data_IF_292357343755
#
_entry.id   IF_292357343755
#
_cell.length_a   1.000
_cell.length_b   1.000
_cell.length_c   1.000
_cell.angle_alpha   90.00
_cell.angle_beta   90.00
_cell.angle_gamma   90.00
#
_symmetry.space_group_name_H-M   'P 1'
#
loop_
_entity.id
_entity.type
_entity.pdbx_description
1 polymer ?
#
# COMPACT_ATOMS: atom_id res chain seq x y z
N UNK A 1 -18.25 6.27 -11.24
CA UNK A 1 -18.05 6.90 -12.20
C UNK A 1 -19.50 7.56 -12.40
N UNK A 2 -19.56 9.03 -13.22
CA UNK A 2 -20.24 9.69 -13.88
C UNK A 2 -21.10 8.82 -15.18
N UNK A 3 -22.27 8.01 -15.52
CA UNK A 3 -22.46 8.47 -16.78
C UNK A 3 -23.33 9.41 -17.42
N UNK A 4 -23.19 10.03 -18.33
CA UNK A 4 -23.64 11.31 -19.02
C UNK A 4 -24.40 10.44 -20.15
N UNK A 5 -26.03 10.76 -20.28
CA UNK A 5 -26.29 10.19 -21.51
C UNK A 5 -27.18 10.94 -22.61
N UNK A 6 -26.56 11.60 -23.37
CA UNK A 6 -27.58 13.30 -23.96
C UNK A 6 -28.47 12.25 -25.47
N UNK A 7 -27.95 11.20 -25.97
CA UNK A 7 -28.74 10.41 -27.15
C UNK A 7 -28.70 8.91 -26.82
N UNK A 8 -27.96 7.95 -25.95
CA UNK A 8 -27.92 6.86 -25.66
C UNK A 8 -29.06 6.32 -25.52
N UNK A 9 -30.23 5.59 -26.71
CA UNK A 9 -31.20 5.14 -26.27
C UNK A 9 -31.26 3.83 -26.34
N UNK A 10 -31.39 3.12 -25.15
CA UNK A 10 -31.62 1.53 -25.53
C UNK A 10 -32.97 0.71 -25.83
N UNK A 11 -33.64 0.42 -27.20
CA UNK A 11 -34.65 -0.29 -26.87
C UNK A 11 -34.93 -1.91 -26.32
N UNK A 12 -35.56 -2.32 -25.45
CA UNK A 12 -35.84 -3.58 -24.85
C UNK A 12 -35.80 -4.14 -26.30
N UNK A 13 -35.34 -5.61 -25.86
CA UNK A 13 -34.46 -6.72 -26.75
C UNK A 13 -35.90 -8.04 -26.38
N UNK A 14 -36.70 -8.55 -27.39
CA UNK A 14 -36.84 -9.39 -26.95
C UNK A 14 -36.21 -11.09 -26.84
N UNK A 15 -36.52 -12.20 -26.04
CA UNK A 15 -36.19 -13.54 -25.97
C UNK A 15 -35.00 -13.56 -27.53
N UNK A 16 -35.90 -13.02 -28.55
CA UNK A 16 -35.31 -13.20 -29.83
C UNK A 16 -34.12 -12.72 -30.53
N UNK A 17 -33.79 -11.63 -29.44
CA UNK A 17 -33.25 -10.73 -30.12
C UNK A 17 -33.26 -9.13 -30.54
N UNK A 18 -34.56 -9.27 -30.93
CA UNK A 18 -35.46 -8.14 -31.82
C UNK A 18 -35.28 -6.76 -30.95
N UNK A 19 -35.57 -5.68 -31.31
CA UNK A 19 -35.66 -4.57 -30.52
C UNK A 19 -37.43 -4.45 -30.42
N UNK A 20 -38.02 -4.48 -29.37
CA UNK A 20 -39.31 -4.51 -29.19
C UNK A 20 -39.73 -3.00 -27.91
N UNK A 21 -40.32 -2.04 -28.26
CA UNK A 21 -40.56 -0.89 -27.77
C UNK A 21 -40.12 0.19 -28.06
N UNK A 22 -40.54 1.14 -26.94
CA UNK A 22 -39.90 2.66 -27.19
C UNK A 22 -38.66 2.31 -26.62
N UNK A 23 -38.14 3.72 -27.38
CA UNK A 23 -36.42 3.95 -27.15
C UNK A 23 -36.77 4.52 -25.73
N UNK A 24 -36.26 3.95 -24.55
CA UNK A 24 -35.28 4.24 -22.88
C UNK A 24 -34.35 4.67 -23.05
N UNK A 25 -34.12 5.70 -21.72
CA UNK A 25 -32.92 6.05 -21.72
C UNK A 25 -32.31 4.72 -20.50
N UNK A 26 -31.30 4.87 -20.47
CA UNK A 26 -30.20 3.58 -20.29
C UNK A 26 -30.64 2.95 -19.09
N UNK A 27 -31.03 4.06 -18.06
CA UNK A 27 -31.00 3.60 -16.38
C UNK A 27 -32.98 2.96 -16.04
N UNK A 28 -33.43 3.53 -17.17
CA UNK A 28 -34.83 2.65 -17.57
C UNK A 28 -35.02 1.55 -18.37
N UNK A 29 -34.38 2.24 -19.23
CA UNK A 29 -34.10 0.59 -20.31
C UNK A 29 -33.13 -0.86 -19.29
N UNK A 30 -32.07 -0.47 -19.06
CA UNK A 30 -31.32 -1.09 -18.50
C UNK A 30 -31.59 -1.40 -16.66
N UNK A 31 -32.84 -1.79 -16.26
CA UNK A 31 -32.98 -1.85 -14.46
C UNK A 31 -31.66 -1.92 -13.63
N UNK A 32 -30.85 -1.20 -13.86
CA UNK A 32 -29.23 -1.44 -12.99
C UNK A 32 -29.61 -0.90 -11.48
N UNK A 33 -29.83 -1.90 -10.51
CA UNK A 33 -30.41 -1.88 -9.10
C UNK A 33 -28.86 -2.37 -8.43
N UNK A 34 -28.03 -3.07 -8.90
CA UNK A 34 -26.69 -3.08 -8.28
C UNK A 34 -26.45 -4.63 -8.56
N UNK A 35 -25.47 -5.16 -8.44
CA UNK A 35 -24.68 -6.71 -8.96
C UNK A 35 -23.85 -6.77 -10.04
N UNK A 36 -24.77 -5.42 -11.12
CA UNK A 36 -24.32 -6.11 -12.58
C UNK A 36 -23.12 -6.06 -12.78
N UNK A 37 -22.57 -6.54 -13.99
CA UNK A 37 -20.81 -6.77 -14.36
C UNK A 37 -20.92 -5.30 -15.30
N UNK A 38 -19.62 -4.80 -15.35
CA UNK A 38 -19.23 -3.39 -15.78
C UNK A 38 -18.13 -3.75 -16.37
N UNK A 39 -17.90 -4.12 -17.51
CA UNK A 39 -16.32 -4.00 -18.92
C UNK A 39 -15.90 -2.28 -18.95
N UNK A 40 -14.93 -2.18 -18.02
CA UNK A 40 -14.19 -1.20 -18.25
C UNK A 40 -13.00 -0.72 -19.28
N UNK A 41 -13.25 -0.49 -20.70
CA UNK A 41 -11.70 0.07 -21.59
C UNK A 41 -11.20 1.44 -21.44
N UNK A 42 -10.42 2.00 -20.46
CA UNK A 42 -9.78 3.49 -21.01
C UNK A 42 -8.23 2.96 -21.81
N UNK A 43 -8.44 3.46 -23.28
CA UNK A 43 -7.15 3.58 -24.14
C UNK A 43 -6.10 4.83 -23.45
N UNK A 44 -5.00 4.88 -23.45
CA UNK A 44 -4.14 5.63 -23.60
C UNK A 44 -4.04 6.12 -24.48
N UNK A 45 -4.36 7.83 -24.35
CA UNK A 45 -4.17 8.52 -25.74
C UNK A 45 -2.53 8.88 -26.07
N UNK A 46 -1.50 8.17 -25.14
CA UNK A 46 0.11 8.64 -25.52
C UNK A 46 0.94 7.13 -25.35
N UNK A 47 1.61 6.93 -26.06
CA UNK A 47 2.95 5.91 -25.95
C UNK A 47 3.23 5.67 -24.52
N UNK A 48 3.55 6.54 -23.66
CA UNK A 48 3.98 6.16 -22.25
C UNK A 48 3.05 5.90 -21.07
N UNK A 49 2.03 6.04 -21.64
CA UNK A 49 1.00 5.52 -20.74
C UNK A 49 -0.12 4.51 -21.10
N UNK A 50 -0.02 3.16 -20.62
CA UNK A 50 -0.95 1.56 -20.91
C UNK A 50 -2.26 1.79 -20.72
N UNK A 51 -3.15 1.37 -21.22
CA UNK A 51 -4.11 0.87 -21.50
C UNK A 51 -4.53 0.21 -20.15
N UNK A 52 -6.11 1.18 -19.62
CA UNK A 52 -6.84 0.19 -18.39
C UNK A 52 -7.28 -0.56 -19.10
N UNK A 53 -7.57 -1.70 -18.73
CA UNK A 53 -8.42 -2.71 -19.17
C UNK A 53 -9.20 -3.14 -17.87
N UNK A 54 -10.42 -3.32 -17.65
CA UNK A 54 -11.12 -3.87 -16.72
C UNK A 54 -11.84 -5.22 -17.57
N UNK A 55 -11.23 -5.85 -18.23
CA UNK A 55 -11.62 -6.92 -19.03
C UNK A 55 -11.57 -8.14 -18.81
N UNK A 56 -10.64 -8.84 -18.09
CA UNK A 56 -10.29 -10.02 -18.01
C UNK A 56 -11.38 -10.87 -16.88
N UNK A 57 -11.93 -12.04 -17.79
CA UNK A 57 -12.73 -12.44 -16.76
C UNK A 57 -13.15 -12.71 -15.51
N UNK A 58 -12.14 -12.33 -14.73
CA UNK A 58 -12.08 -12.73 -13.30
C UNK A 58 -11.88 -10.81 -12.87
N UNK A 59 -11.54 -10.11 -13.32
CA UNK A 59 -11.43 -8.47 -13.25
C UNK A 59 -12.69 -7.35 -13.37
N UNK A 60 -13.65 -8.11 -13.50
CA UNK A 60 -15.38 -7.51 -14.13
C UNK A 60 -15.01 -6.66 -12.93
N UNK A 61 -15.68 -5.17 -13.02
CA UNK A 61 -16.04 -4.52 -11.91
C UNK A 61 -18.12 -4.76 -11.81
N UNK A 62 -18.09 -4.54 -10.48
CA UNK A 62 -19.77 -4.89 -10.23
C UNK A 62 -20.27 -3.66 -9.69
N UNK A 63 -21.14 -3.22 -10.07
CA UNK A 63 -22.16 -1.94 -9.60
C UNK A 63 -22.05 -2.25 -8.25
N UNK A 64 -22.18 -1.22 -7.31
CA UNK A 64 -22.34 -1.43 -5.63
C UNK A 64 -23.41 -0.90 -5.45
N UNK A 65 -23.64 0.84 -5.85
CA UNK A 65 -24.76 1.20 -5.75
C UNK A 65 -24.84 2.17 -7.14
N UNK A 66 -26.17 2.72 -7.11
CA UNK A 66 -26.03 4.14 -7.99
C UNK A 66 -26.66 5.17 -7.36
N UNK A 67 -26.11 6.39 -7.67
CA UNK A 67 -26.48 7.58 -6.85
C UNK A 67 -26.73 8.62 -7.97
N UNK A 68 -27.01 9.88 -7.01
CA UNK A 68 -27.60 11.23 -8.25
C UNK A 68 -28.14 11.43 -9.39
N UNK A 69 -29.17 10.46 -8.96
CA UNK A 69 -30.15 9.71 -10.71
C UNK A 69 -30.74 11.10 -10.67
N UNK A 70 -30.58 12.06 -12.39
CA UNK A 70 -30.62 13.34 -12.71
C UNK A 70 -32.03 12.82 -13.66
N UNK A 71 -32.91 12.42 -14.28
CA UNK A 71 -33.33 12.58 -15.65
C UNK A 71 -34.18 14.33 -16.21
N UNK A 72 -34.75 14.24 -17.05
CA UNK A 72 -35.09 15.48 -17.73
C UNK A 72 -35.60 14.17 -19.22
N UNK A 73 -36.40 15.37 -19.65
CA UNK A 73 -36.92 14.55 -20.83
C UNK A 73 -36.27 14.81 -22.00
N UNK A 74 -34.61 15.04 -22.27
CA UNK A 74 -33.45 14.85 -22.71
C UNK A 74 -32.28 14.44 -22.19
N UNK A 75 -32.15 14.37 -21.17
CA UNK A 75 -31.04 13.82 -20.64
C UNK A 75 -30.77 13.65 -19.09
N UNK A 76 -30.42 11.59 -19.51
CA UNK A 76 -30.44 11.25 -17.77
C UNK A 76 -28.88 10.75 -17.56
N UNK A 77 -28.45 11.57 -16.31
CA UNK A 77 -27.03 11.38 -15.30
C UNK A 77 -27.15 10.35 -14.20
N UNK A 78 -26.69 9.85 -14.48
CA UNK A 78 -26.33 8.79 -12.97
C UNK A 78 -24.89 8.76 -12.42
N UNK A 79 -24.81 8.38 -10.97
CA UNK A 79 -23.41 7.97 -10.67
C UNK A 79 -23.02 6.35 -10.73
N UNK A 80 -22.75 5.45 -11.03
CA UNK A 80 -22.36 3.67 -11.03
C UNK A 80 -21.02 3.99 -9.66
N UNK A 81 -21.14 3.58 -8.82
CA UNK A 81 -20.33 3.25 -8.14
C UNK A 81 -19.87 1.78 -7.89
N UNK A 82 -18.81 1.57 -8.24
CA UNK A 82 -17.82 -0.10 -8.98
C UNK A 82 -17.07 -0.56 -7.80
N UNK A 83 -17.35 -2.14 -7.87
CA UNK A 83 -16.79 -2.85 -6.90
C UNK A 83 -16.00 -4.11 -7.41
N UNK A 84 -14.77 -4.64 -7.01
CA UNK A 84 -14.39 -5.89 -7.64
C UNK A 84 -15.50 -6.70 -6.53
N UNK A 85 -15.16 -7.87 -7.42
CA UNK A 85 -15.76 -9.31 -7.39
C UNK A 85 -15.44 -9.89 -5.64
N UNK A 86 -13.96 -9.52 -5.73
CA UNK A 86 -13.31 -9.98 -4.28
C UNK A 86 -13.94 -9.39 -3.21
N UNK A 87 -14.54 -8.22 -3.38
CA UNK A 87 -15.27 -7.15 -2.09
C UNK A 87 -16.71 -7.74 -1.61
N UNK A 88 -16.95 -7.95 -2.88
CA UNK A 88 -18.32 -9.00 -2.60
C UNK A 88 -18.34 -10.06 -2.22
N UNK A 89 -17.59 -10.88 -2.26
CA UNK A 89 -17.11 -11.93 -1.94
C UNK A 89 -16.76 -12.18 -0.36
N UNK A 90 -15.85 -10.72 0.12
CA UNK A 90 -15.60 -10.66 1.10
C UNK A 90 -17.16 -10.38 2.09
N UNK A 91 -17.82 -9.88 1.64
CA UNK A 91 -18.57 -9.39 2.82
C UNK A 91 -19.51 -11.37 2.60
N UNK A 92 -19.68 -11.87 2.02
CA UNK A 92 -20.66 -13.24 1.96
C UNK A 92 -19.67 -14.43 2.35
N UNK A 93 -18.44 -14.21 2.40
CA UNK A 93 -17.55 -15.70 2.88
C UNK A 93 -17.03 -15.17 4.19
N UNK A 94 -17.04 -16.33 5.02
CA UNK A 94 -16.14 -16.68 6.01
C UNK A 94 -14.96 -17.59 6.39
N UNK A 95 -13.88 -17.19 7.17
CA UNK A 95 -13.02 -17.57 7.31
C UNK A 95 -13.14 -18.68 8.42
N UNK A 96 -13.32 -19.99 8.26
CA UNK A 96 -13.59 -20.87 9.17
C UNK A 96 -12.48 -22.19 9.20
N UNK A 97 -12.38 -22.74 10.23
CA UNK A 97 -11.38 -23.96 10.76
C UNK A 97 -10.28 -23.75 10.79
N UNK A 98 -9.33 -24.66 10.99
CA UNK A 98 -8.28 -25.16 11.87
C UNK A 98 -7.01 -24.41 10.81
N UNK A 99 -6.21 -23.03 11.20
CA UNK A 99 -5.22 -23.56 10.48
C UNK A 99 -3.79 -24.13 11.16
N UNK A 100 -2.49 -24.93 10.08
CA UNK A 100 -1.97 -25.49 11.22
C UNK A 100 -0.37 -24.48 11.45
N UNK A 101 -0.04 -25.22 12.85
CA UNK A 101 0.77 -24.12 13.70
C UNK A 101 2.57 -24.19 12.88
N UNK A 102 2.53 -25.50 11.99
CA UNK A 102 3.86 -25.76 11.15
C UNK A 102 3.37 -25.00 9.91
N UNK A 103 3.04 -24.01 9.28
CA UNK A 103 2.94 -23.45 8.16
C UNK A 103 3.13 -21.85 8.19
N UNK A 104 4.02 -21.43 7.34
CA UNK A 104 4.10 -20.14 7.24
C UNK A 104 2.85 -19.43 7.33
N UNK A 105 2.92 -17.96 7.46
CA UNK A 105 1.78 -17.23 7.26
C UNK A 105 1.62 -17.10 5.98
N UNK A 106 2.51 -16.56 5.05
CA UNK A 106 2.13 -16.63 3.40
C UNK A 106 1.20 -17.38 3.15
N UNK A 107 1.40 -18.93 3.56
CA UNK A 107 0.51 -20.46 2.62
C UNK A 107 -0.60 -20.32 3.05
N UNK A 108 -1.25 -19.65 4.94
CA UNK A 108 -2.49 -19.30 5.12
C UNK A 108 -2.88 -18.21 4.35
N UNK A 109 -1.83 -17.51 3.83
CA UNK A 109 -3.01 -16.19 3.29
C UNK A 109 -3.02 -16.60 1.83
N UNK A 110 -2.37 -17.33 0.95
CA UNK A 110 -2.79 -17.55 -0.04
C UNK A 110 -4.02 -18.55 -0.40
N UNK A 111 -4.13 -19.58 0.97
CA UNK A 111 -5.08 -20.55 1.19
C UNK A 111 -6.27 -19.72 0.92
N UNK A 112 -6.39 -18.98 1.92
CA UNK A 112 -7.54 -17.41 2.04
C UNK A 112 -8.08 -17.01 1.04
N UNK A 113 -7.62 -16.36 0.39
CA UNK A 113 -7.19 -15.49 -1.02
C UNK A 113 -7.48 -16.56 -2.46
N UNK A 114 -7.22 -17.75 -2.16
CA UNK A 114 -7.62 -19.08 -3.81
C UNK A 114 -9.03 -19.75 -2.99
N UNK A 115 -8.95 -19.72 -1.65
CA UNK A 115 -10.21 -20.89 -1.12
C UNK A 115 -11.65 -20.11 -1.10
N UNK A 116 -11.39 -18.75 -0.22
CA UNK A 116 -12.34 -18.01 0.38
C UNK A 116 -12.76 -16.91 -0.35
N UNK A 117 -12.13 -15.96 -1.24
CA UNK A 117 -12.20 -15.24 -2.47
C UNK A 117 -12.15 -15.49 -3.77
N UNK A 118 -11.75 -16.68 -4.21
CA UNK A 118 -11.86 -17.45 -4.98
C UNK A 118 -11.01 -16.88 -6.21
N UNK A 119 -9.86 -15.90 -5.93
CA UNK A 119 -8.70 -15.34 -6.79
C UNK A 119 -7.94 -16.45 -7.58
N UNK A 120 -7.64 -16.66 -8.84
CA UNK A 120 -6.57 -17.18 -9.70
C UNK A 120 -5.09 -16.73 -9.07
N UNK A 121 -4.14 -17.51 -9.67
CA UNK A 121 -3.04 -17.14 -9.25
C UNK A 121 -2.08 -16.08 -9.63
N UNK A 122 -2.76 -15.60 -10.84
CA UNK A 122 -1.82 -14.61 -11.59
C UNK A 122 -2.84 -13.06 -10.73
N UNK A 123 -3.79 -13.37 -9.74
CA UNK A 123 -4.12 -12.22 -9.05
C UNK A 123 -3.70 -11.85 -7.94
N UNK A 124 -2.80 -12.69 -7.47
CA UNK A 124 -1.99 -12.67 -6.20
C UNK A 124 -0.42 -12.87 -6.17
N UNK A 125 -0.02 -11.48 -5.44
CA UNK A 125 1.17 -11.35 -4.99
C UNK A 125 1.56 -11.23 -3.92
N UNK A 126 2.03 -13.04 -3.23
CA UNK A 126 1.86 -13.54 -1.89
C UNK A 126 3.55 -12.95 -1.41
N UNK A 127 4.33 -12.38 -0.37
CA UNK A 127 5.50 -12.40 -0.26
C UNK A 127 5.53 -13.68 0.58
N UNK A 128 6.38 -14.29 0.53
CA UNK A 128 7.03 -15.65 1.75
C UNK A 128 7.01 -15.01 2.97
N UNK A 129 6.88 -15.59 4.21
CA UNK A 129 7.23 -15.39 5.38
C UNK A 129 8.19 -16.23 6.19
N UNK A 130 8.75 -15.72 7.08
CA UNK A 130 9.67 -16.67 8.04
C UNK A 130 9.20 -17.28 9.11
N UNK A 131 8.10 -16.51 9.46
CA UNK A 131 7.11 -17.12 10.95
C UNK A 131 6.24 -17.87 10.62
N UNK A 132 6.20 -18.89 11.29
CA UNK A 132 4.98 -19.62 11.32
C UNK A 132 3.65 -19.16 12.06
N UNK A 133 2.50 -19.69 12.19
CA UNK A 133 1.45 -19.27 13.02
C UNK A 133 0.53 -20.05 12.69
N UNK A 134 -0.43 -20.53 13.38
CA UNK A 134 -1.15 -21.59 13.97
C UNK A 134 -2.68 -20.88 14.44
N UNK A 135 -3.61 -20.65 13.68
CA UNK A 135 -5.02 -20.26 14.64
C UNK A 135 -6.47 -20.73 14.48
N UNK A 136 -7.11 -20.43 14.85
CA UNK A 136 -8.80 -21.02 14.20
C UNK A 136 -9.50 -19.73 13.42
N UNK A 137 -10.03 -19.98 12.37
CA UNK A 137 -10.52 -19.17 11.59
C UNK A 137 -11.77 -18.56 12.32
N UNK A 138 -12.00 -17.42 13.26
CA UNK A 138 -13.33 -17.26 13.97
C UNK A 138 -14.45 -17.02 13.47
N UNK A 139 -14.68 -17.49 11.85
CA UNK A 139 -16.02 -16.92 11.32
C UNK A 139 -15.16 -15.82 10.91
N UNK A 140 -14.56 -14.92 10.76
CA UNK A 140 -14.42 -13.78 10.55
C UNK A 140 -14.76 -13.75 8.62
N UNK A 141 -14.22 -12.34 8.76
CA UNK A 141 -14.26 -12.29 7.15
C UNK A 141 -13.21 -12.11 6.31
N UNK A 142 -12.68 -12.43 5.40
CA UNK A 142 -11.15 -13.17 4.96
C UNK A 142 -10.26 -11.63 5.16
N UNK A 143 -10.52 -10.41 4.46
CA UNK A 143 -9.57 -8.80 4.49
C UNK A 143 -9.45 -8.85 6.06
N UNK A 144 -10.61 -8.83 6.86
CA UNK A 144 -10.04 -8.79 8.48
C UNK A 144 -9.18 -9.62 9.20
N UNK A 145 -9.21 -10.91 8.23
CA UNK A 145 -8.11 -12.31 8.83
C UNK A 145 -6.77 -11.70 7.82
N UNK A 146 -6.78 -11.46 6.80
CA UNK A 146 -5.56 -10.94 5.93
C UNK A 146 -4.82 -10.26 6.62
N UNK A 147 -5.51 -8.71 7.42
CA UNK A 147 -4.83 -7.72 7.64
C UNK A 147 -5.06 -7.61 9.15
N UNK A 148 -5.25 -8.81 9.68
CA UNK A 148 -4.82 -9.58 10.95
C UNK A 148 -3.03 -10.31 11.21
N UNK A 149 -3.28 -11.34 10.25
CA UNK A 149 -2.01 -12.03 9.52
C UNK A 149 -1.05 -10.80 9.53
N UNK A 150 -1.27 -10.46 8.41
CA UNK A 150 -0.39 -9.01 8.15
C UNK A 150 0.82 -8.36 9.53
N UNK A 151 -0.06 -7.93 10.50
CA UNK A 151 0.58 -7.57 11.66
C UNK A 151 1.61 -8.24 12.19
N UNK A 152 1.24 -9.32 12.13
CA UNK A 152 2.24 -10.54 13.03
C UNK A 152 3.55 -11.44 11.78
N UNK A 153 2.90 -11.03 11.00
CA UNK A 153 4.18 -11.70 9.26
C UNK A 153 5.47 -10.98 9.25
N UNK A 154 6.86 -11.76 8.96
CA UNK A 154 8.31 -11.23 8.92
C UNK A 154 8.55 -11.80 7.91
N UNK A 155 9.04 -11.12 7.03
CA UNK A 155 9.47 -11.41 6.11
C UNK A 155 10.53 -12.51 6.33
N UNK A 156 10.52 -13.47 4.52
CA UNK A 156 11.46 -14.54 4.41
C UNK A 156 12.94 -13.79 3.40
N UNK A 157 13.61 -12.56 4.48
CA UNK A 157 14.90 -12.18 3.78
C UNK A 157 15.80 -12.60 4.93
N UNK A 158 17.17 -12.48 3.97
CA UNK A 158 18.39 -13.29 4.73
C UNK A 158 18.95 -11.69 5.50
N UNK A 159 18.86 -11.61 6.92
CA UNK A 159 19.19 -10.52 7.43
C UNK A 159 18.32 -10.35 8.73
N UNK A 160 18.16 -9.27 9.51
CA UNK A 160 17.52 -9.03 10.53
C UNK A 160 16.14 -8.12 10.19
N UNK A 161 14.99 -8.87 9.22
CA UNK A 161 13.79 -8.09 8.94
C UNK A 161 12.96 -8.02 10.22
N UNK A 162 12.25 -6.58 9.79
CA UNK A 162 11.17 -6.04 10.72
C UNK A 162 9.86 -6.49 10.67
N UNK A 163 9.16 -7.09 11.57
CA UNK A 163 7.70 -7.30 11.04
C UNK A 163 7.11 -6.60 10.90
N UNK A 164 5.66 -6.67 10.16
CA UNK A 164 4.90 -5.35 9.50
C UNK A 164 4.52 -5.95 8.15
N UNK A 165 3.54 -6.21 7.48
CA UNK A 165 3.12 -6.51 6.15
C UNK A 165 1.82 -5.91 6.09
N UNK A 166 1.39 -5.55 4.26
CA UNK A 166 0.11 -5.10 4.03
C UNK A 166 0.07 -5.38 3.40
N UNK A 167 -1.44 -5.61 3.30
CA UNK A 167 -2.71 -6.37 2.83
C UNK A 167 -3.53 -5.11 1.79
N UNK A 168 -3.26 -5.32 0.80
CA UNK A 168 -3.68 -4.14 -0.53
C UNK A 168 -4.14 -4.46 -1.96
N UNK A 169 -4.88 -4.10 -2.25
CA UNK A 169 -5.70 -4.18 -3.65
C UNK A 169 -5.19 -3.13 -4.70
N UNK A 170 -4.70 -3.67 -5.87
CA UNK A 170 -4.50 -2.75 -7.04
C UNK A 170 -4.99 -3.19 -8.21
N UNK A 171 -4.92 -2.56 -9.54
CA UNK A 171 -5.89 -2.94 -10.51
C UNK A 171 -5.04 -4.06 -11.40
N UNK A 172 -4.00 -4.41 -10.71
CA UNK A 172 -2.80 -5.57 -10.93
C UNK A 172 -3.70 -6.83 -10.19
N UNK A 173 -2.89 -6.86 -9.07
CA UNK A 173 -3.41 -7.92 -8.17
C UNK A 173 -3.54 -7.32 -6.62
N UNK A 174 -3.91 -8.68 -5.61
CA UNK A 174 -4.34 -8.48 -4.30
C UNK A 174 -2.56 -8.43 -3.91
N UNK A 175 -2.11 -7.72 -3.55
CA UNK A 175 -0.67 -7.70 -2.71
C UNK A 175 -0.81 -8.22 -1.46
N UNK A 176 0.54 -9.10 -0.50
CA UNK A 176 0.53 -9.15 0.70
C UNK A 176 2.28 -9.59 0.94
N UNK A 177 2.67 -7.81 1.01
CA UNK A 177 4.34 -7.55 1.03
C UNK A 177 4.23 -7.40 2.70
N UNK A 178 5.96 -7.19 2.56
CA UNK A 178 6.42 -6.28 3.82
C UNK A 178 6.56 -4.99 3.62
N UNK A 179 6.47 -4.20 4.75
CA UNK A 179 6.92 -2.79 4.33
C UNK A 179 8.09 -2.50 4.23
N UNK A 180 9.62 -3.58 4.48
CA UNK A 180 10.86 -3.25 4.36
C UNK A 180 10.89 -3.34 2.93
N UNK A 181 10.51 -4.70 2.40
CA UNK A 181 10.41 -4.78 0.85
C UNK A 181 9.87 -3.39 -0.04
N UNK A 182 8.90 -3.14 0.49
CA UNK A 182 7.69 -2.10 -0.09
C UNK A 182 8.77 -0.27 0.19
N UNK A 183 9.40 -0.67 0.59
CA UNK A 183 10.25 1.07 0.80
C UNK A 183 11.66 0.65 0.17
N UNK A 184 12.10 -0.60 -0.18
CA UNK A 184 13.34 -0.94 -0.62
C UNK A 184 13.33 -0.84 -2.26
N UNK A 185 11.83 -0.88 -2.70
CA UNK A 185 11.92 -0.66 -3.99
C UNK A 185 12.80 0.87 -4.88
N UNK A 186 12.95 0.33 -5.68
CA UNK A 186 13.29 1.68 -6.48
C UNK A 186 12.43 2.32 -6.77
N UNK A 187 12.54 3.76 -7.43
CA UNK A 187 11.43 3.98 -7.67
C UNK A 187 10.98 4.46 -8.60
N UNK A 188 9.79 4.36 -9.37
CA UNK A 188 9.19 4.10 -11.10
C UNK A 188 8.98 5.43 -11.32
N UNK A 189 8.81 6.71 -10.90
CA UNK A 189 9.06 7.69 -11.43
C UNK A 189 9.67 8.62 -10.48
N UNK A 190 10.59 10.05 -11.46
CA UNK A 190 10.37 11.37 -10.81
C UNK A 190 9.61 12.54 -10.98
N UNK A 191 9.25 13.29 -9.78
CA UNK A 191 8.47 14.26 -10.13
C UNK A 191 8.96 15.75 -9.78
N UNK A 192 9.38 16.35 -10.60
CA UNK A 192 9.21 17.86 -9.91
C UNK A 192 8.27 18.53 -10.05
N UNK A 193 8.43 19.58 -8.81
CA UNK A 193 7.35 20.47 -9.16
C UNK A 193 8.00 21.94 -9.33
N UNK A 194 7.56 22.55 -10.28
CA UNK A 194 7.99 23.88 -10.85
C UNK A 194 7.13 24.70 -10.97
N UNK A 195 7.33 26.12 -10.58
CA UNK A 195 6.65 27.32 -10.87
C UNK A 195 6.32 27.85 -12.24
N UNK A 196 7.31 27.24 -13.09
CA UNK A 196 7.62 27.68 -14.29
C UNK A 196 6.77 26.94 -15.18
N UNK A 197 6.38 27.40 -16.61
CA UNK A 197 5.73 26.47 -17.51
C UNK A 197 7.01 25.73 -18.37
N UNK A 198 8.03 25.86 -18.31
CA UNK A 198 8.62 24.99 -18.43
C UNK A 198 10.30 24.75 -17.69
N UNK A 199 10.10 23.50 -17.28
CA UNK A 199 11.32 23.02 -15.97
C UNK A 199 12.67 22.58 -16.64
N UNK A 200 13.74 22.61 -16.74
CA UNK A 200 14.99 22.07 -17.21
C UNK A 200 15.71 21.66 -16.05
N UNK A 201 16.13 20.56 -16.22
CA UNK A 201 17.34 19.74 -15.27
C UNK A 201 18.36 20.57 -15.34
N UNK A 202 19.80 19.86 -14.53
CA UNK A 202 20.69 20.62 -14.25
C UNK A 202 21.63 20.97 -15.09
N UNK A 203 21.58 19.91 -16.17
CA UNK A 203 21.45 19.94 -17.70
C UNK A 203 20.76 20.85 -18.53
N UNK A 204 20.12 21.57 -18.38
CA UNK A 204 19.63 22.03 -19.45
C UNK A 204 18.74 21.28 -20.19
N UNK A 205 18.08 19.75 -20.12
CA UNK A 205 17.09 19.08 -20.66
C UNK A 205 15.97 19.92 -20.14
N UNK A 206 15.21 20.08 -21.36
CA UNK A 206 13.47 20.27 -20.82
C UNK A 206 13.22 18.61 -20.06
N UNK A 207 12.39 19.39 -19.21
CA UNK A 207 11.90 18.04 -18.59
C UNK A 207 10.56 18.24 -18.99
N UNK A 208 9.97 16.62 -19.29
CA UNK A 208 8.73 16.49 -20.00
C UNK A 208 7.40 17.11 -19.05
N UNK A 209 6.44 17.82 -19.20
CA UNK A 209 5.50 18.14 -18.62
C UNK A 209 4.51 16.82 -17.64
N UNK A 210 4.69 16.12 -18.53
CA UNK A 210 4.40 14.48 -17.98
C UNK A 210 4.73 14.09 -16.35
N UNK A 211 5.76 15.08 -16.29
CA UNK A 211 6.72 14.33 -15.18
C UNK A 211 6.53 15.47 -13.85
N UNK A 212 5.61 16.70 -14.36
CA UNK A 212 5.49 17.79 -13.57
C UNK A 212 4.32 17.64 -12.50
N UNK A 213 5.20 18.10 -11.18
CA UNK A 213 3.98 18.28 -10.12
C UNK A 213 2.82 19.72 -10.75
N UNK A 214 1.45 19.01 -10.54
CA UNK A 214 0.81 20.00 -10.70
C UNK A 214 -0.14 20.99 -9.16
N UNK A 215 -0.42 19.88 -8.51
CA UNK A 215 -0.33 20.47 -6.90
C UNK A 215 0.18 19.87 -6.43
N UNK A 216 0.64 20.39 -5.24
CA UNK A 216 0.75 19.37 -3.88
C UNK A 216 0.41 19.90 -2.42
N UNK A 217 0.24 19.23 -1.69
CA UNK A 217 -0.16 19.86 -0.39
C UNK A 217 0.36 18.88 0.74
N UNK A 218 0.99 19.54 1.85
CA UNK A 218 1.47 18.60 2.69
C UNK A 218 0.26 18.28 3.88
N UNK A 219 -0.38 17.38 3.93
CA UNK A 219 -1.37 16.64 5.02
C UNK A 219 -1.18 16.80 6.41
N UNK A 220 0.00 16.31 6.41
CA UNK A 220 0.52 15.96 7.54
C UNK A 220 2.10 16.02 8.10
N UNK A 221 2.73 17.12 8.50
CA UNK A 221 4.05 16.57 9.32
C UNK A 221 4.59 16.44 10.42
N UNK A 222 5.27 15.71 11.07
CA UNK A 222 5.33 15.16 12.40
C UNK A 222 4.47 15.74 13.49
N UNK A 223 3.85 14.35 14.47
CA UNK A 223 3.21 14.73 15.84
C UNK A 223 4.06 13.63 16.68
N UNK A 224 5.39 14.41 17.55
CA UNK A 224 5.93 14.00 18.29
C UNK A 224 5.05 13.20 19.23
N UNK A 225 4.16 14.15 19.97
CA UNK A 225 3.51 13.31 21.38
C UNK A 225 2.61 12.08 20.34
N UNK A 226 1.81 12.30 19.85
CA UNK A 226 0.96 11.04 19.46
C UNK A 226 1.91 9.91 18.94
N UNK A 227 2.64 10.01 18.31
CA UNK A 227 3.89 8.86 18.27
C UNK A 227 4.19 8.45 19.62
N UNK A 228 4.62 8.96 20.33
CA UNK A 228 4.92 8.75 21.93
C UNK A 228 4.12 8.21 22.08
N UNK A 229 3.11 8.63 22.41
CA UNK A 229 1.49 7.95 22.62
C UNK A 229 1.20 6.21 22.10
N UNK A 230 1.56 6.26 21.02
CA UNK A 230 0.95 5.03 20.17
C UNK A 230 2.45 3.85 19.90
N UNK A 231 3.50 4.11 20.92
CA UNK A 231 4.77 3.47 21.10
C UNK A 231 5.51 3.37 19.43
N UNK A 232 5.37 4.70 18.93
CA UNK A 232 6.11 3.99 17.66
C UNK A 232 7.45 4.26 17.47
N UNK A 233 8.17 4.62 18.40
CA UNK A 233 9.65 4.78 18.52
C UNK A 233 10.00 3.62 19.53
N UNK A 234 9.31 3.32 20.63
CA UNK A 234 9.76 2.28 21.56
C UNK A 234 8.07 1.56 22.29
N UNK A 235 7.88 0.46 22.25
CA UNK A 235 7.17 0.03 22.88
C UNK A 235 7.56 -1.22 23.70
N UNK A 236 6.44 -2.02 24.59
CA UNK A 236 7.08 -3.21 25.21
C UNK A 236 5.33 -4.09 25.02
N UNK A 237 5.46 -5.35 24.77
CA UNK A 237 5.00 -6.11 24.85
C UNK A 237 4.70 -7.11 25.89
N UNK A 238 3.97 -7.64 26.50
CA UNK A 238 4.11 -8.85 27.25
C UNK A 238 2.53 -9.92 27.41
N UNK A 239 2.77 -11.08 27.14
CA UNK A 239 2.03 -11.81 27.23
C UNK A 239 1.98 -12.79 28.66
N UNK A 240 0.67 -12.69 28.76
CA UNK A 240 0.51 -13.23 30.18
C UNK A 240 0.32 -15.25 30.05
N UNK A 241 1.08 -15.84 30.32
CA UNK A 241 0.86 -17.38 30.38
C UNK A 241 -0.67 -17.57 31.50
N UNK A 242 -1.44 -17.99 31.32
CA UNK A 242 -3.15 -18.46 32.01
C UNK A 242 -1.82 -19.69 33.08
N UNK A 243 -1.21 -21.12 32.20
CA UNK A 243 -0.77 -22.49 32.80
C UNK A 243 0.28 -22.09 33.33
N UNK A 244 0.81 -20.97 33.41
CA UNK A 244 2.52 -21.49 34.51
C UNK A 244 2.23 -19.97 35.55
N UNK A 245 1.43 -18.80 35.32
CA UNK A 245 1.24 -17.89 35.61
C UNK A 245 2.67 -16.38 35.63
N UNK A 246 2.92 -17.15 34.46
CA UNK A 246 4.14 -16.17 34.27
C UNK A 246 3.69 -15.01 32.96
N UNK A 247 4.69 -13.87 33.36
CA UNK A 247 4.53 -13.07 31.82
C UNK A 247 6.13 -13.29 31.19
N UNK A 248 5.61 -12.89 29.69
CA UNK A 248 6.85 -12.62 29.18
C UNK A 248 7.81 -12.22 29.39
N UNK A 249 9.37 -12.60 29.22
CA UNK A 249 10.53 -11.65 29.72
C UNK A 249 10.18 -10.00 29.10
N UNK A 250 10.58 -9.15 29.60
CA UNK A 250 10.90 -8.18 29.74
C UNK A 250 11.79 -7.91 28.27
N UNK A 251 13.08 -8.28 28.16
CA UNK A 251 14.15 -8.36 27.51
C UNK A 251 13.31 -8.88 25.83
N UNK A 252 12.36 -9.49 25.78
CA UNK A 252 12.21 -10.03 25.07
C UNK A 252 10.79 -9.66 24.13
N UNK A 253 9.91 -8.65 25.21
CA UNK A 253 8.90 -7.95 24.63
C UNK A 253 9.18 -6.50 24.42
N UNK A 254 10.11 -5.89 24.30
CA UNK A 254 10.60 -4.70 24.20
C UNK A 254 11.43 -4.55 23.09
N UNK A 255 10.46 -3.50 22.68
CA UNK A 255 11.10 -2.62 21.36
C UNK A 255 11.88 -1.38 21.27
N UNK A 256 13.05 -1.60 20.73
CA UNK A 256 13.54 0.00 20.94
C UNK A 256 14.16 0.39 19.66
N UNK A 257 14.04 1.51 19.04
CA UNK A 257 13.98 2.36 17.57
C UNK A 257 15.71 1.66 17.15
N UNK A 258 16.44 2.16 18.76
CA UNK A 258 17.55 2.22 18.27
C UNK A 258 18.56 0.45 18.42
N UNK A 259 17.68 -0.14 18.54
CA UNK A 259 18.11 -1.76 18.84
C UNK A 259 17.95 -2.29 17.18
N UNK A 260 17.40 -1.83 16.44
CA UNK A 260 17.44 -1.71 15.04
C UNK A 260 17.72 -0.79 14.16
N UNK A 261 17.99 0.08 14.57
CA UNK A 261 18.43 1.67 13.79
C UNK A 261 19.42 1.03 12.17
N UNK A 262 20.01 0.27 12.55
CA UNK A 262 21.22 -0.13 11.47
C UNK A 262 20.42 -1.53 10.44
N UNK A 263 19.28 -1.77 10.99
CA UNK A 263 18.16 -3.02 10.22
C UNK A 263 17.04 -2.41 9.49
N UNK A 264 16.74 -1.61 9.62
CA UNK A 264 15.73 -0.52 9.32
C UNK A 264 15.49 0.33 8.14
N UNK A 265 15.21 -0.08 6.95
CA UNK A 265 14.81 0.78 6.08
C UNK A 265 14.19 2.05 6.03
N UNK A 266 14.58 3.40 5.52
CA UNK A 266 14.01 4.50 5.77
C UNK A 266 13.56 4.67 4.51
N UNK A 267 12.51 5.56 3.94
CA UNK A 267 12.66 6.39 2.99
C UNK A 267 13.71 7.62 2.84
N UNK A 268 13.97 7.80 4.03
CA UNK A 268 14.79 9.36 4.13
C UNK A 268 15.63 9.06 5.05
N UNK A 269 15.98 9.57 6.01
CA UNK A 269 16.95 9.62 6.64
C UNK A 269 17.27 9.35 8.23
N UNK A 270 18.27 8.75 8.98
CA UNK A 270 17.24 8.19 10.34
C UNK A 270 16.62 9.24 10.95
N UNK A 271 16.06 8.53 11.47
CA UNK A 271 15.36 9.11 12.72
C UNK A 271 16.20 10.17 13.75
N UNK A 272 16.63 11.43 14.12
CA UNK A 272 16.84 12.26 15.02
C UNK A 272 15.81 12.47 16.32
N UNK A 273 15.97 11.74 16.96
CA UNK A 273 14.70 11.76 18.26
C UNK A 273 15.42 13.16 19.32
N UNK A 274 14.74 13.47 19.94
CA UNK A 274 15.38 14.58 21.28
C UNK A 274 16.17 13.79 22.20
N UNK A 275 16.75 14.14 23.31
CA UNK A 275 17.46 13.10 24.55
C UNK A 275 16.68 13.17 25.37
N UNK A 276 16.51 12.38 26.16
CA UNK A 276 15.40 12.06 27.26
C UNK A 276 15.56 13.61 28.70
N UNK A 277 16.68 13.65 28.59
CA UNK A 277 17.53 14.99 29.05
C UNK A 277 18.68 15.76 28.72
N UNK A 278 19.24 16.82 29.35
CA UNK A 278 20.60 17.46 28.59
C UNK A 278 21.57 16.52 28.83
N UNK A 279 21.50 15.51 30.36
CA UNK A 279 22.55 14.51 31.04
C UNK A 279 22.26 13.26 30.85
N UNK A 280 21.56 13.50 30.18
CA UNK A 280 21.50 11.63 29.65
C UNK A 280 21.81 11.45 27.59
N UNK A 281 22.81 10.49 27.78
CA UNK A 281 23.02 10.06 26.37
C UNK A 281 21.85 9.03 25.59
N UNK A 282 20.69 8.88 26.96
CA UNK A 282 19.21 7.94 26.01
C UNK A 282 18.53 9.05 24.81
N UNK A 283 17.89 8.44 24.06
CA UNK A 283 16.53 9.22 23.60
C UNK A 283 15.15 9.04 23.63
N UNK A 284 14.35 9.79 23.22
CA UNK A 284 12.87 9.41 23.57
C UNK A 284 12.54 7.98 23.14
N UNK A 285 13.68 7.48 21.75
CA UNK A 285 13.11 5.74 22.05
C UNK A 285 13.68 4.91 22.32
N UNK A 286 14.57 5.43 23.27
CA UNK A 286 14.82 4.08 24.32
C UNK A 286 14.35 3.86 25.40
N UNK A 287 12.96 4.91 25.66
CA UNK A 287 12.26 4.42 26.37
C UNK A 287 10.24 3.59 26.50
N UNK A 288 10.50 2.43 26.58
CA UNK A 288 9.19 1.97 26.21
C UNK A 288 8.02 2.84 26.12
N UNK A 289 7.11 4.02 25.73
CA UNK A 289 6.38 4.54 25.71
C UNK A 289 4.80 3.87 25.74
N UNK A 290 4.16 2.83 25.24
CA UNK A 290 3.33 2.09 25.19
C UNK A 290 3.67 0.84 25.81
N UNK A 291 2.81 0.32 26.39
CA UNK A 291 2.54 -1.09 27.24
C UNK A 291 1.38 -1.64 26.76
N UNK A 292 1.40 -2.93 25.90
CA UNK A 292 1.02 -3.66 25.81
C UNK A 292 0.66 -5.41 26.63
N UNK A 293 -0.28 -5.52 26.80
CA UNK A 293 -0.68 -6.98 27.78
C UNK A 293 -1.44 -7.13 27.19
N UNK A 294 -1.57 -8.98 26.74
CA UNK A 294 -2.54 -9.74 26.14
C UNK A 294 -2.50 -11.58 27.02
N UNK A 295 -3.25 -11.64 26.27
CA UNK A 295 -3.07 -13.49 27.14
C UNK A 295 -2.00 -14.20 25.83
N UNK A 296 -1.36 -15.10 26.45
CA UNK A 296 -0.77 -16.07 25.47
C UNK A 296 -1.36 -17.26 24.94
N UNK A 297 -1.49 -16.82 23.75
CA UNK A 297 -1.71 -17.97 23.28
C UNK A 297 -0.98 -19.52 23.05
N UNK A 298 -1.06 -20.22 23.81
CA UNK A 298 -0.25 -21.48 24.37
C UNK A 298 -0.44 -22.68 23.32
N UNK A 299 -1.19 -22.50 22.11
CA UNK A 299 -0.77 -23.59 21.04
C UNK A 299 -2.07 -24.67 21.32
N UNK A 300 -3.44 -23.90 22.07
CA UNK A 300 -4.15 -25.64 22.30
C UNK A 300 -4.28 -26.33 20.59
N UNK A 301 -3.55 -26.05 19.55
CA UNK A 301 -4.09 -26.43 18.28
C UNK A 301 -3.19 -27.59 17.92
N UNK A 302 -2.30 -28.28 18.42
CA UNK A 302 -1.93 -29.43 18.56
C UNK A 302 -2.65 -30.55 18.74
N UNK A 303 -2.36 -31.72 17.63
CA UNK A 303 -3.36 -33.01 17.81
C UNK A 303 -2.44 -34.18 18.83
N UNK A 304 -1.02 -33.80 19.02
CA UNK A 304 -0.39 -34.72 19.84
C UNK A 304 0.79 -34.05 20.96
N UNK A 305 0.72 -34.44 22.24
CA UNK A 305 1.82 -34.45 23.35
C UNK A 305 3.14 -33.74 23.10
N UNK A 306 3.75 -34.69 22.04
CA UNK A 306 5.23 -34.86 21.38
C UNK A 306 5.63 -33.58 20.51
N UNK A 307 4.14 -32.38 19.96
CA UNK A 307 3.96 -31.51 19.39
C UNK A 307 4.50 -29.82 20.54
N UNK A 308 5.25 -30.58 21.78
CA UNK A 308 5.44 -29.03 22.46
C UNK A 308 5.99 -28.00 21.98
N UNK A 309 7.39 -28.54 21.26
CA UNK A 309 8.42 -27.57 20.50
C UNK A 309 7.70 -26.41 19.87
N UNK A 310 5.85 -26.77 18.96
CA UNK A 310 5.61 -26.32 17.83
C UNK A 310 4.75 -25.17 18.73
N UNK A 311 4.54 -25.16 20.46
CA UNK A 311 3.59 -24.29 21.22
C UNK A 311 4.33 -23.20 21.44
N UNK A 312 5.60 -23.37 21.23
CA UNK A 312 6.78 -21.80 20.99
C UNK A 312 6.50 -21.07 20.41
N UNK A 313 6.05 -21.61 18.87
CA UNK A 313 5.96 -20.63 17.74
C UNK A 313 5.34 -19.83 17.95
N UNK A 314 3.59 -19.98 18.75
CA UNK A 314 3.43 -18.36 18.64
C UNK A 314 3.69 -17.74 19.73
N UNK A 315 4.56 -18.15 20.88
CA UNK A 315 5.30 -17.13 22.14
C UNK A 315 5.66 -15.89 21.75
N UNK A 316 6.59 -16.92 20.67
CA UNK A 316 7.25 -15.65 19.89
C UNK A 316 7.00 -14.51 19.51
N UNK A 317 5.44 -14.38 19.52
CA UNK A 317 5.00 -13.39 18.40
C UNK A 317 5.36 -11.86 19.48
N UNK A 318 5.85 -11.61 20.76
CA UNK A 318 5.44 -10.42 20.99
C UNK A 318 6.73 -9.62 20.62
N UNK A 319 8.13 -10.05 20.29
CA UNK A 319 9.03 -9.31 19.43
C UNK A 319 8.38 -8.57 18.60
N UNK A 320 8.06 -9.44 17.36
CA UNK A 320 7.55 -9.11 16.31
C UNK A 320 6.07 -8.44 16.55
N UNK A 321 4.97 -8.35 16.88
CA UNK A 321 4.03 -7.33 17.16
C UNK A 321 4.55 -6.18 17.72
N UNK A 322 5.67 -6.04 18.60
CA UNK A 322 5.99 -4.20 18.65
C UNK A 322 6.57 -4.04 17.89
N UNK A 323 7.52 -4.78 16.95
CA UNK A 323 8.25 -4.50 15.44
C UNK A 323 6.81 -4.03 14.45
N UNK A 324 6.02 -4.30 14.20
CA UNK A 324 5.05 -3.96 13.73
C UNK A 324 4.25 -2.89 13.96
N UNK A 325 3.75 -2.54 15.31
CA UNK A 325 3.40 -1.34 15.65
C UNK A 325 4.06 -0.02 15.44
N UNK A 326 5.67 -0.47 15.83
CA UNK A 326 6.17 0.76 14.97
C UNK A 326 6.28 0.67 13.68
N UNK A 327 6.43 0.07 12.19
CA UNK A 327 6.71 0.39 11.67
C UNK A 327 5.13 0.98 10.60
N UNK A 328 3.65 0.34 11.47
CA UNK A 328 2.59 1.00 11.36
C UNK A 328 2.73 2.36 11.38
N UNK A 329 2.88 2.34 12.75
CA UNK A 329 2.90 4.17 13.64
C UNK A 329 4.15 5.19 12.74
N UNK A 330 5.21 4.38 12.28
CA UNK A 330 6.43 5.61 11.63
C UNK A 330 5.94 5.33 10.28
N UNK A 331 5.23 4.89 9.57
CA UNK A 331 5.36 4.68 8.04
C UNK A 331 4.27 6.16 7.26
N UNK A 332 3.39 6.59 8.67
CA UNK A 332 2.75 7.96 8.43
C UNK A 332 3.53 9.21 8.70
N UNK A 333 4.63 9.13 8.58
CA UNK A 333 5.19 10.37 9.19
C UNK A 333 5.12 11.90 8.63
N UNK A 334 5.27 11.41 7.68
CA UNK A 334 4.91 12.44 6.69
C UNK A 334 3.33 11.88 5.61
N UNK A 335 2.54 13.06 5.32
CA UNK A 335 1.49 12.56 4.19
C UNK A 335 1.13 13.95 3.13
N UNK A 336 1.48 13.26 2.32
CA UNK A 336 1.39 14.45 0.99
C UNK A 336 0.40 14.18 0.03
N UNK A 337 -0.64 15.18 -0.15
CA UNK A 337 -1.29 14.90 -1.21
C UNK A 337 -0.59 15.50 -2.38
N UNK A 338 -0.76 14.94 -3.44
CA UNK A 338 0.43 15.65 -4.78
C UNK A 338 -0.97 14.96 -6.15
N UNK A 339 -1.23 15.88 -7.08
CA UNK A 339 -2.08 15.60 -8.51
C UNK A 339 -0.49 16.18 -9.42
N UNK A 340 -0.71 15.14 -10.57
CA UNK A 340 0.49 14.90 -11.46
C UNK A 340 -0.51 14.34 -12.59
N UNK A 341 -0.26 14.76 -14.05
CA UNK A 341 -0.78 14.66 -15.33
C UNK A 341 -0.62 13.27 -15.23
N UNK A 342 -1.94 12.55 -15.91
CA UNK A 342 -2.58 10.67 -16.16
C UNK A 342 -0.96 9.94 -15.97
N UNK A 343 -0.57 9.05 -15.45
CA UNK A 343 -0.22 8.44 -15.16
C UNK A 343 -0.82 7.16 -14.87
N UNK A 344 -0.97 5.74 -15.95
CA UNK A 344 -1.88 5.00 -15.63
C UNK A 344 -0.61 3.83 -15.00
N UNK A 345 0.55 4.29 -15.43
CA UNK A 345 1.64 2.96 -14.86
C UNK A 345 1.68 2.36 -13.29
N UNK A 346 1.35 3.84 -12.92
CA UNK A 346 1.54 3.98 -11.00
C UNK A 346 0.36 3.20 -10.32
N UNK A 347 1.26 2.64 -9.47
CA UNK A 347 -0.11 1.78 -8.48
C UNK A 347 0.43 2.20 -6.73
N UNK A 348 -0.61 1.02 -6.24
CA UNK A 348 -0.15 1.86 -4.27
C UNK A 348 1.00 0.48 -4.11
N UNK A 349 1.47 1.41 -3.40
CA UNK A 349 2.92 0.80 -2.94
C UNK A 349 4.09 0.59 -3.60
N UNK A 350 3.95 1.57 -4.84
CA UNK A 350 4.94 1.58 -5.55
C UNK A 350 5.61 3.15 -4.62
N UNK A 351 7.01 3.21 -5.31
CA UNK A 351 8.06 4.71 -4.75
C UNK A 351 8.19 5.51 -5.95
N UNK A 352 8.24 6.67 -5.63
CA UNK A 352 8.48 7.49 -6.21
C UNK A 352 9.28 8.72 -5.64
N UNK A 353 10.17 9.72 -6.40
CA UNK A 353 11.19 10.90 -6.40
C UNK A 353 10.12 12.05 -6.53
N UNK A 354 9.75 12.82 -5.20
CA UNK A 354 9.53 14.17 -5.97
C UNK A 354 10.61 15.17 -5.38
N UNK A 355 10.75 15.98 -6.09
CA UNK A 355 11.73 17.44 -5.59
C UNK A 355 11.03 18.85 -5.45
N UNK A 356 10.99 19.13 -4.87
CA UNK A 356 10.19 20.61 -4.47
C UNK A 356 11.45 21.81 -4.43
N UNK A 357 11.10 22.82 -4.38
CA UNK A 357 12.27 24.04 -4.49
C UNK A 357 12.32 24.42 -3.17
N UNK A 358 13.35 24.95 -2.61
CA UNK A 358 13.65 25.65 -1.36
C UNK A 358 13.59 26.81 -1.65
N UNK A 359 12.67 27.47 -0.37
CA UNK A 359 12.00 28.71 -0.12
C UNK A 359 13.62 29.48 0.46
N UNK A 360 14.27 30.27 -0.49
CA UNK A 360 15.50 30.77 -0.42
C UNK A 360 15.21 32.52 -1.34
N UNK A 361 16.28 33.42 -0.83
CA UNK A 361 15.84 35.04 -1.43
C UNK A 361 16.87 34.59 -2.56
N UNK A 362 17.99 33.88 -1.91
CA UNK A 362 19.03 33.84 -3.14
C UNK A 362 19.27 33.12 -4.14
N UNK A 363 18.57 31.94 -4.11
CA UNK A 363 18.57 30.80 -5.10
C UNK A 363 17.38 30.07 -4.90
N UNK A 364 16.58 30.68 -6.30
CA UNK A 364 15.34 29.92 -6.52
C UNK A 364 16.03 28.45 -7.01
N UNK A 365 16.65 27.55 -7.54
CA UNK A 365 17.09 26.76 -7.99
C UNK A 365 17.55 25.63 -7.30
N UNK A 366 18.05 25.82 -5.57
CA UNK A 366 17.41 24.30 -4.61
C UNK A 366 16.39 24.30 -4.25
N UNK A 367 16.93 22.43 -4.17
CA UNK A 367 15.99 21.71 -3.67
C UNK A 367 15.77 21.82 -2.48
N UNK A 368 14.52 21.46 -1.84
CA UNK A 368 14.54 21.71 -0.03
C UNK A 368 14.72 19.96 0.04
N UNK A 369 15.84 19.85 1.22
CA UNK A 369 16.39 18.43 0.89
C UNK A 369 15.41 17.74 2.24
N UNK A 370 14.78 18.55 3.15
CA UNK A 370 13.48 18.18 3.70
C UNK A 370 12.38 17.46 3.25
N UNK A 371 11.86 17.96 2.37
CA UNK A 371 10.61 17.69 1.52
C UNK A 371 10.91 17.03 0.64
N UNK A 372 11.96 17.13 -0.12
CA UNK A 372 12.10 16.05 -1.23
C UNK A 372 12.42 14.72 -1.21
N UNK A 373 12.81 13.61 -2.10
CA UNK A 373 12.89 12.66 -1.88
C UNK A 373 11.91 11.95 -2.42
N UNK A 374 12.13 10.52 -1.59
CA UNK A 374 11.30 9.69 -1.74
C UNK A 374 10.14 8.74 -1.18
N UNK A 375 8.72 9.39 -1.75
CA UNK A 375 7.74 8.78 -0.83
C UNK A 375 7.06 7.41 -1.56
N UNK A 376 6.28 6.33 -0.83
CA UNK A 376 5.56 5.13 -1.35
C UNK A 376 4.20 6.04 -1.21
N UNK A 377 3.82 5.70 -2.95
CA UNK A 377 2.10 6.11 -2.93
C UNK A 377 1.40 5.14 -2.08
N UNK A 378 0.30 5.81 -1.00
CA UNK A 378 -0.56 5.00 -0.05
C UNK A 378 -1.83 4.96 -0.98
N UNK A 379 -2.19 5.32 -1.71
CA UNK A 379 -3.54 5.33 -2.61
C UNK A 379 -3.70 6.43 -3.63
N UNK A 380 -3.97 6.30 -5.12
CA UNK A 380 -4.33 6.80 -5.86
C UNK A 380 -5.48 7.03 -6.54
N UNK A 381 -5.82 8.07 -7.31
CA UNK A 381 -6.83 8.16 -8.26
C UNK A 381 -6.49 8.34 -9.33
N UNK A 382 -6.98 8.10 -10.74
CA UNK A 382 -6.82 8.20 -12.10
C UNK A 382 -8.49 9.16 -12.18
N UNK A 383 -8.25 9.79 -12.53
CA UNK A 383 -9.41 11.01 -12.89
C UNK A 383 -9.20 11.06 -14.31
N UNK A 384 -10.45 10.82 -14.83
CA UNK A 384 -10.88 11.33 -16.51
C UNK A 384 -11.98 11.95 -16.79
N UNK A 385 -12.14 12.80 -17.93
CA UNK A 385 -12.90 13.84 -18.12
C UNK A 385 -12.54 14.27 -19.30
N UNK A 386 -13.35 14.70 -19.94
CA UNK A 386 -13.90 15.03 -21.12
C UNK A 386 -12.51 16.39 -21.49
N UNK A 387 -12.12 17.02 -20.55
CA UNK A 387 -11.70 18.05 -20.45
C UNK A 387 -10.01 18.06 -19.83
N UNK A 388 -9.93 16.96 -18.92
CA UNK A 388 -9.06 16.85 -17.94
C UNK A 388 -8.71 15.33 -17.73
N UNK A 389 -7.59 15.33 -17.94
CA UNK A 389 -7.18 13.81 -16.80
C UNK A 389 -5.83 14.47 -16.04
N UNK A 390 -6.10 13.63 -14.94
CA UNK A 390 -4.66 13.57 -13.55
C UNK A 390 -4.79 12.39 -13.07
N UNK A 391 -3.99 12.13 -12.39
CA UNK A 391 -3.50 11.39 -10.91
C UNK A 391 -3.30 12.09 -10.25
N UNK A 392 -4.74 11.62 -9.02
CA UNK A 392 -4.49 12.38 -7.73
C UNK A 392 -4.11 11.46 -7.14
N UNK A 393 -2.89 11.53 -5.90
CA UNK A 393 -2.08 10.48 -5.05
C UNK A 393 -2.00 11.15 -3.71
N UNK A 394 -2.04 10.14 -2.56
CA UNK A 394 -1.43 10.07 -1.13
C UNK A 394 0.14 9.44 -1.02
N UNK A 395 0.71 10.64 -1.08
CA UNK A 395 2.04 9.78 -0.42
C UNK A 395 2.33 9.94 0.75
N UNK A 396 2.86 8.57 1.32
CA UNK A 396 3.77 8.39 2.49
C UNK A 396 4.77 8.41 2.72
N UNK A 397 5.60 8.84 4.43
CA UNK A 397 7.42 8.69 4.20
C UNK A 397 7.44 8.62 5.52
N UNK A 398 8.40 7.68 5.99
CA UNK A 398 8.45 7.25 7.39
C UNK A 398 9.16 8.36 8.46
N UNK A 399 10.24 8.77 7.30
CA UNK A 399 11.33 9.74 8.13
C UNK A 399 11.26 11.57 7.24
N UNK A 400 12.23 11.76 7.28
CA UNK A 400 12.61 13.01 6.82
C UNK A 400 13.86 13.25 6.24
N UNK A 401 14.62 14.29 4.80
CA UNK A 401 15.70 14.37 4.10
C UNK A 401 15.88 13.29 3.10
N UNK A 402 16.75 13.02 2.43
CA UNK A 402 16.82 11.98 1.71
C UNK A 402 18.57 11.63 2.36
N UNK A 403 18.75 10.55 1.66
CA UNK A 403 19.76 9.01 2.01
C UNK A 403 19.74 8.43 0.85
N UNK A 404 20.70 8.82 -0.35
CA UNK A 404 20.90 8.41 -1.59
C UNK A 404 21.94 7.07 -1.19
N UNK A 405 22.82 7.09 -0.72
CA UNK A 405 23.66 6.61 -0.40
C UNK A 405 23.19 5.25 0.11
N UNK A 406 22.65 4.77 1.46
CA UNK A 406 22.31 3.69 1.59
C UNK A 406 21.22 2.80 0.24
N UNK A 407 20.94 3.38 -0.55
CA UNK A 407 19.99 2.70 -1.45
C UNK A 407 21.00 2.42 -2.82
N UNK A 408 21.67 2.95 -3.44
CA UNK A 408 22.96 2.34 -4.49
C UNK A 408 23.31 0.69 -3.37
N UNK A 409 23.70 0.62 -2.34
CA UNK A 409 24.10 -0.68 -1.89
C UNK A 409 22.95 -1.69 -1.74
N UNK A 410 21.67 -1.10 -1.34
CA UNK A 410 20.49 -1.94 -1.48
C UNK A 410 19.98 -2.21 -3.10
N UNK A 411 20.20 -1.60 -3.93
CA UNK A 411 19.54 -1.58 -5.32
C UNK A 411 20.29 -2.30 -6.11
N UNK A 412 21.89 -2.79 -5.79
CA UNK A 412 22.83 -3.74 -6.44
C UNK A 412 22.54 -5.11 -5.83
N UNK A 413 22.22 -5.52 -4.61
CA UNK A 413 21.88 -6.60 -4.28
C UNK A 413 20.84 -7.20 -4.82
N UNK A 414 19.21 -6.78 -5.00
CA UNK A 414 18.73 -6.86 -5.69
C UNK A 414 18.95 -7.06 -6.93
N UNK A 415 19.39 -6.57 -7.86
CA UNK A 415 19.42 -6.38 -8.90
C UNK A 415 20.69 -8.07 -9.37
N UNK A 416 20.95 -8.31 -8.16
CA UNK A 416 22.54 -9.69 -8.54
C UNK A 416 20.95 -10.79 -8.40
N UNK A 417 20.07 -10.93 -8.24
CA UNK A 417 19.48 -11.95 -7.69
C UNK A 417 18.62 -12.52 -9.03
N UNK A 418 18.86 -11.30 -9.99
CA UNK A 418 17.84 -11.67 -11.07
C UNK A 418 16.00 -11.25 -10.98
N UNK A 419 15.44 -11.81 -9.60
CA UNK A 419 14.35 -11.58 -9.60
C UNK A 419 13.81 -10.77 -9.68
N UNK A 420 13.95 -9.50 -9.93
CA UNK A 420 13.35 -7.78 -9.61
C UNK A 420 13.30 -7.45 -11.18
N UNK A 421 14.55 -7.94 -12.40
CA UNK A 421 14.36 -7.70 -13.34
C UNK A 421 12.78 -8.14 -13.81
N UNK A 422 12.52 -8.88 -13.73
CA UNK A 422 10.96 -9.58 -13.91
C UNK A 422 9.99 -8.92 -13.49
N UNK A 423 10.01 -8.08 -12.70
CA UNK A 423 8.81 -6.96 -11.63
C UNK A 423 9.31 -5.89 -12.93
N UNK A 424 9.20 -5.72 -13.95
CA UNK A 424 9.81 -4.84 -15.01
C UNK A 424 8.11 -3.92 -15.07
N UNK A 425 8.29 -3.36 -13.70
CA UNK A 425 6.99 -2.32 -14.06
C UNK A 425 8.23 -1.17 -14.22
N UNK A 426 9.02 -1.01 -15.18
CA UNK A 426 9.95 0.02 -15.27
C UNK A 426 9.38 0.67 -16.39
N UNK A 427 8.90 2.12 -15.88
CA UNK A 427 8.34 2.76 -17.07
C UNK A 427 9.63 3.09 -18.15
N UNK A 428 8.58 2.22 -19.14
CA UNK A 428 9.04 2.71 -20.56
C UNK A 428 9.22 3.90 -20.87
N UNK A 429 8.75 5.17 -20.69
CA UNK A 429 8.81 6.30 -21.20
C UNK A 429 10.26 6.93 -20.99
N UNK A 430 11.25 6.69 -21.38
CA UNK A 430 12.48 7.12 -21.65
C UNK A 430 13.39 7.04 -20.36
N UNK A 431 14.88 6.75 -20.56
CA UNK A 431 15.85 6.37 -19.32
C UNK A 431 16.14 8.17 -18.53
N UNK A 432 14.92 8.65 -18.19
CA UNK A 432 14.92 9.93 -17.52
C UNK A 432 15.42 9.51 -15.80
N UNK A 433 15.29 7.95 -15.16
CA UNK A 433 16.15 7.84 -14.27
C UNK A 433 17.51 7.93 -14.32
N UNK A 434 18.28 7.05 -16.00
CA UNK A 434 19.43 6.83 -15.76
C UNK A 434 20.69 7.98 -16.66
N UNK A 435 19.63 9.20 -17.31
CA UNK A 435 19.98 10.73 -17.83
C UNK A 435 20.27 11.60 -16.70
N UNK A 436 21.68 11.81 -15.66
CA UNK A 436 21.68 12.74 -14.93
C UNK A 436 20.78 13.19 -13.51
N UNK A 437 19.32 12.54 -13.86
CA UNK A 437 18.85 12.87 -12.63
C UNK A 437 19.46 12.18 -11.11
N UNK A 438 19.91 11.18 -11.18
CA UNK A 438 20.72 10.69 -10.10
C UNK A 438 22.11 11.56 -9.66
N UNK A 439 22.72 12.48 -10.65
CA UNK A 439 23.24 13.73 -10.16
C UNK A 439 22.68 14.73 -9.25
N UNK A 440 21.41 15.04 -9.08
CA UNK A 440 21.05 15.81 -8.68
C UNK A 440 20.53 16.06 -7.46
N UNK A 441 21.16 14.69 -6.37
CA UNK A 441 20.94 15.12 -5.11
C UNK A 441 21.89 14.31 -4.53
#
# INVERSE_FOLDING_TARGET
MVLGNANQTIAPVNDEGEAKGELMGVYNGLPIRGGERVKITIEANSDSNKDLEFNYEDTFLYVSSVSDIISNSQRELFTLHLTSRASITNETSRVGGRFDPGNPISTSVEKILKEKLGLSPQQIEVEKTTNKYGFIGNMRKPFTVLTWLASKSVPNVSGDATAGFLFYQTQRAYHFRSIDKLIMQNPVAAYLYSETVEAFDNEGNKIPNDFKILRYQTERNQNLIEKLKLGAYSSYRTFFNPLTFTFTDPQKGVFRHGDYKDKVNNLGDDFKLPKLSETTVRDLGDVPTRIFTSVLDVGTLHKTPKDFDARTVNADQAKYQSQSVMRYNTLFTQILSMTVPLNTNLIAGDVIKCSFPKISEKDKSQVDDEQSGLYMIKELCHYYNTEHSYTSMKLVRDTYGNNPEAREEESSQFNEDGTRKTDSRSYTGGNYLDSGWGALF
#
